data_IF_193426747215
#
_entry.id   IF_193426747215
#
_cell.length_a   1.000
_cell.length_b   1.000
_cell.length_c   1.000
_cell.angle_alpha   90.00
_cell.angle_beta   90.00
_cell.angle_gamma   90.00
#
_symmetry.space_group_name_H-M   'P 1'
#
loop_
_entity.id
_entity.type
_entity.pdbx_description
1 polymer ?
2 polymer ?
3 water ?
#
# COMPACT_ATOMS: atom_id res chain seq x y z
N UNK A 1 19.83 26.85 -13.98
CA UNK A 1 18.75 26.25 -13.20
C UNK A 1 18.85 24.74 -13.18
N UNK A 2 18.97 24.17 -11.99
CA UNK A 2 19.00 22.73 -11.79
C UNK A 2 17.75 22.27 -11.08
N UNK A 3 17.50 20.95 -11.13
CA UNK A 3 16.40 20.40 -10.35
C UNK A 3 16.63 20.59 -8.86
N UNK A 4 17.89 20.55 -8.43
CA UNK A 4 18.19 20.75 -7.01
C UNK A 4 17.82 22.16 -6.56
N UNK A 5 18.10 23.16 -7.39
CA UNK A 5 17.73 24.52 -7.03
C UNK A 5 16.23 24.72 -7.04
N UNK A 6 15.50 23.95 -7.84
CA UNK A 6 14.04 23.99 -7.77
C UNK A 6 13.55 23.55 -6.40
N UNK A 7 14.14 22.49 -5.86
CA UNK A 7 13.82 22.06 -4.50
C UNK A 7 14.33 23.08 -3.49
N UNK A 8 15.60 23.49 -3.65
CA UNK A 8 16.24 24.34 -2.64
C UNK A 8 15.65 25.74 -2.60
N UNK A 9 15.34 26.31 -3.78
CA UNK A 9 14.96 27.72 -3.85
C UNK A 9 13.47 27.95 -4.03
N UNK A 10 12.72 26.96 -4.50
CA UNK A 10 11.29 27.14 -4.77
C UNK A 10 10.39 26.20 -3.99
N UNK A 11 10.93 25.27 -3.24
CA UNK A 11 10.16 24.44 -2.32
C UNK A 11 10.57 24.65 -0.87
N UNK A 12 11.87 24.71 -0.59
CA UNK A 12 12.38 24.89 0.77
C UNK A 12 12.52 26.35 1.15
N UNK A 13 11.94 27.27 0.39
CA UNK A 13 12.06 28.68 0.73
C UNK A 13 11.10 29.06 1.85
N UNK A 14 11.31 30.24 2.42
CA UNK A 14 10.45 30.74 3.48
C UNK A 14 9.05 31.00 2.95
N UNK A 15 8.05 30.55 3.71
CA UNK A 15 6.64 30.78 3.40
C UNK A 15 6.00 31.32 4.66
N UNK A 16 5.78 32.64 4.70
CA UNK A 16 5.15 33.30 5.85
C UNK A 16 5.88 32.96 7.15
N UNK A 17 7.20 33.00 7.10
CA UNK A 17 8.03 32.71 8.26
C UNK A 17 8.28 31.25 8.53
N UNK A 18 7.75 30.35 7.71
CA UNK A 18 7.85 28.92 7.95
C UNK A 18 8.55 28.23 6.77
N UNK A 19 8.99 27.00 7.01
CA UNK A 19 9.69 26.21 6.02
C UNK A 19 9.19 24.77 6.06
N UNK A 20 9.16 24.14 4.88
CA UNK A 20 8.95 22.71 4.82
C UNK A 20 10.07 21.98 5.53
N UNK A 21 9.76 20.79 6.04
CA UNK A 21 10.82 19.95 6.60
C UNK A 21 11.54 19.17 5.50
N UNK A 22 10.79 18.60 4.56
CA UNK A 22 11.35 17.91 3.42
C UNK A 22 10.59 18.31 2.16
N UNK A 23 11.23 18.14 1.02
CA UNK A 23 10.63 18.44 -0.27
C UNK A 23 11.38 17.67 -1.35
N UNK A 24 10.67 17.36 -2.44
CA UNK A 24 11.28 16.59 -3.51
C UNK A 24 10.45 16.70 -4.77
N UNK A 25 11.10 16.46 -5.90
CA UNK A 25 10.46 16.31 -7.19
C UNK A 25 10.81 14.92 -7.71
N UNK A 26 9.80 14.09 -7.92
CA UNK A 26 9.97 12.72 -8.40
C UNK A 26 9.38 12.59 -9.79
N UNK A 27 10.04 11.82 -10.64
CA UNK A 27 9.37 11.30 -11.81
C UNK A 27 8.30 10.31 -11.40
N UNK A 28 7.25 10.22 -12.22
CA UNK A 28 6.17 9.31 -11.88
C UNK A 28 6.59 7.85 -11.96
N UNK A 29 7.77 7.56 -12.53
CA UNK A 29 8.37 6.23 -12.46
C UNK A 29 8.99 5.94 -11.10
N UNK A 30 9.02 6.91 -10.19
CA UNK A 30 9.59 6.73 -8.87
C UNK A 30 11.03 7.17 -8.72
N UNK A 31 11.65 7.69 -9.77
CA UNK A 31 13.03 8.15 -9.71
C UNK A 31 13.09 9.58 -9.19
N UNK A 32 14.15 9.88 -8.44
CA UNK A 32 14.35 11.21 -7.88
C UNK A 32 14.87 12.13 -8.97
N UNK A 33 14.19 13.25 -9.18
CA UNK A 33 14.77 14.33 -9.97
C UNK A 33 15.64 15.23 -9.11
N UNK A 34 15.16 15.54 -7.89
CA UNK A 34 15.91 16.21 -6.85
C UNK A 34 15.12 16.12 -5.57
N UNK A 35 15.83 16.14 -4.44
CA UNK A 35 15.19 16.02 -3.14
C UNK A 35 16.00 16.76 -2.10
N UNK A 36 15.36 17.11 -1.00
CA UNK A 36 16.05 17.71 0.12
C UNK A 36 16.92 16.66 0.81
N UNK A 37 17.76 17.13 1.74
CA UNK A 37 18.85 16.31 2.25
C UNK A 37 18.37 15.08 3.01
N UNK A 38 17.16 15.10 3.58
CA UNK A 38 16.67 13.96 4.33
C UNK A 38 15.27 13.56 3.90
N UNK A 39 14.95 13.75 2.62
CA UNK A 39 13.64 13.33 2.14
C UNK A 39 13.50 11.82 2.31
N UNK A 40 12.34 11.33 2.74
CA UNK A 40 12.20 9.90 3.04
C UNK A 40 12.46 9.03 1.81
N UNK A 41 13.00 7.84 2.07
CA UNK A 41 13.16 6.83 1.03
C UNK A 41 11.80 6.27 0.66
N UNK A 42 11.29 6.63 -0.50
CA UNK A 42 9.98 6.18 -0.94
C UNK A 42 10.06 4.77 -1.50
N UNK A 43 9.19 3.89 -1.01
CA UNK A 43 9.16 2.52 -1.49
C UNK A 43 8.44 2.45 -2.85
N UNK A 44 8.76 1.44 -3.67
CA UNK A 44 8.03 1.30 -4.94
C UNK A 44 6.53 1.14 -4.75
N UNK A 45 6.10 0.43 -3.70
CA UNK A 45 4.68 0.29 -3.45
C UNK A 45 4.04 1.62 -3.02
N UNK A 46 4.81 2.48 -2.35
CA UNK A 46 4.28 3.79 -1.99
C UNK A 46 4.12 4.67 -3.22
N UNK A 47 5.07 4.60 -4.16
CA UNK A 47 4.93 5.32 -5.42
C UNK A 47 3.74 4.76 -6.21
N UNK A 48 3.61 3.43 -6.27
CA UNK A 48 2.50 2.82 -6.99
C UNK A 48 1.16 3.22 -6.39
N UNK A 49 1.08 3.28 -5.06
CA UNK A 49 -0.16 3.69 -4.42
C UNK A 49 -0.49 5.16 -4.67
N UNK A 50 0.54 6.00 -4.70
CA UNK A 50 0.33 7.42 -5.02
C UNK A 50 -0.16 7.56 -6.45
N UNK A 51 0.48 6.87 -7.39
CA UNK A 51 0.06 6.92 -8.79
C UNK A 51 -1.37 6.43 -8.94
N UNK A 52 -1.73 5.35 -8.24
CA UNK A 52 -3.09 4.82 -8.31
C UNK A 52 -4.10 5.78 -7.69
N UNK A 53 -3.71 6.49 -6.63
CA UNK A 53 -4.62 7.41 -5.99
C UNK A 53 -4.95 8.59 -6.89
N UNK A 54 -3.97 9.08 -7.64
CA UNK A 54 -4.24 10.13 -8.61
C UNK A 54 -5.16 9.62 -9.71
N UNK A 55 -4.93 8.40 -10.17
CA UNK A 55 -5.78 7.82 -11.21
C UNK A 55 -7.19 7.53 -10.71
N UNK A 56 -7.31 7.14 -9.44
CA UNK A 56 -8.59 6.73 -8.84
C UNK A 56 -8.68 7.36 -7.45
N UNK A 57 -9.25 8.57 -7.39
CA UNK A 57 -9.34 9.29 -6.14
C UNK A 57 -10.10 8.48 -5.09
N UNK A 58 -9.59 8.48 -3.87
CA UNK A 58 -10.16 7.68 -2.80
C UNK A 58 -9.49 6.34 -2.59
N UNK A 59 -8.45 6.02 -3.36
CA UNK A 59 -7.82 4.70 -3.25
C UNK A 59 -7.09 4.56 -1.92
N UNK A 60 -6.32 5.58 -1.53
CA UNK A 60 -5.52 5.51 -0.32
C UNK A 60 -6.30 5.93 0.94
N UNK A 61 -7.37 6.71 0.78
CA UNK A 61 -8.06 7.31 1.92
C UNK A 61 -8.39 6.33 3.04
N UNK A 62 -8.96 5.15 2.80
CA UNK A 62 -9.28 4.25 3.92
C UNK A 62 -8.09 3.56 4.54
N UNK A 63 -6.93 3.51 3.86
CA UNK A 63 -5.79 2.76 4.36
C UNK A 63 -4.60 3.63 4.77
N UNK A 64 -4.50 4.85 4.27
CA UNK A 64 -3.44 5.75 4.66
C UNK A 64 -2.44 5.96 3.55
N UNK A 65 -1.84 7.15 3.53
CA UNK A 65 -0.73 7.46 2.63
C UNK A 65 0.57 7.21 3.37
N UNK A 66 1.49 6.50 2.73
CA UNK A 66 2.74 6.08 3.36
C UNK A 66 3.92 6.68 2.60
N UNK A 67 4.83 7.30 3.36
CA UNK A 67 6.03 7.91 2.81
C UNK A 67 7.21 7.45 3.66
N UNK A 68 8.08 6.62 3.07
CA UNK A 68 9.15 6.03 3.84
C UNK A 68 8.67 5.21 5.02
N UNK A 69 7.54 4.52 4.85
CA UNK A 69 6.95 3.75 5.92
C UNK A 69 6.14 4.55 6.92
N UNK A 70 6.18 5.87 6.87
CA UNK A 70 5.45 6.72 7.80
C UNK A 70 4.03 6.93 7.29
N UNK A 71 3.05 6.70 8.15
CA UNK A 71 1.64 6.74 7.76
C UNK A 71 1.07 8.14 7.91
N UNK A 72 0.41 8.63 6.86
CA UNK A 72 -0.32 9.89 6.89
C UNK A 72 -1.80 9.61 6.64
N UNK A 73 -2.65 10.35 7.33
CA UNK A 73 -4.09 10.28 7.06
C UNK A 73 -4.42 11.13 5.84
N UNK A 74 -5.06 10.52 4.85
CA UNK A 74 -5.46 11.25 3.66
C UNK A 74 -6.58 12.22 4.04
N UNK A 75 -6.36 13.51 3.81
CA UNK A 75 -7.38 14.52 4.08
C UNK A 75 -7.91 15.04 2.75
N UNK A 76 -8.50 16.23 2.78
CA UNK A 76 -9.13 16.78 1.58
C UNK A 76 -8.07 17.07 0.52
N UNK A 77 -8.32 16.60 -0.71
CA UNK A 77 -7.40 16.84 -1.80
C UNK A 77 -8.10 17.36 -3.04
N UNK A 78 -7.42 17.24 -4.18
CA UNK A 78 -8.01 17.57 -5.48
C UNK A 78 -7.93 16.34 -6.36
N UNK A 79 -9.08 15.80 -6.74
CA UNK A 79 -9.15 14.55 -7.49
C UNK A 79 -8.26 14.59 -8.71
N UNK A 80 -7.42 13.56 -8.86
CA UNK A 80 -6.52 13.45 -9.99
C UNK A 80 -5.37 14.42 -10.01
N UNK A 81 -5.22 15.29 -9.01
CA UNK A 81 -4.25 16.37 -9.10
C UNK A 81 -3.42 16.55 -7.84
N UNK A 82 -4.05 16.57 -6.66
CA UNK A 82 -3.37 16.90 -5.41
C UNK A 82 -3.77 15.89 -4.34
N UNK A 83 -2.79 15.24 -3.74
CA UNK A 83 -2.98 14.43 -2.54
C UNK A 83 -2.51 15.26 -1.35
N UNK A 84 -3.29 15.24 -0.27
CA UNK A 84 -2.95 15.94 0.96
C UNK A 84 -3.10 14.99 2.13
N UNK A 85 -2.10 14.97 3.00
CA UNK A 85 -2.13 14.11 4.16
C UNK A 85 -1.81 14.89 5.42
N UNK A 86 -2.22 14.32 6.56
CA UNK A 86 -1.93 14.87 7.87
C UNK A 86 -1.39 13.78 8.78
N UNK A 87 -0.42 14.15 9.62
CA UNK A 87 0.09 13.26 10.66
C UNK A 87 0.34 14.15 11.88
N UNK A 88 -0.61 14.16 12.80
CA UNK A 88 -0.59 15.09 13.90
C UNK A 88 -0.65 16.51 13.39
N UNK A 89 0.14 17.41 13.99
CA UNK A 89 0.19 18.80 13.50
C UNK A 89 0.90 18.95 12.15
N UNK A 90 1.63 17.93 11.70
CA UNK A 90 2.31 17.98 10.42
C UNK A 90 1.48 17.35 9.31
N UNK A 91 2.09 17.29 8.13
CA UNK A 91 1.39 16.75 6.98
C UNK A 91 2.24 16.78 5.73
N UNK A 92 1.56 16.68 4.59
CA UNK A 92 2.25 16.54 3.31
C UNK A 92 1.27 16.94 2.20
N UNK A 93 1.81 17.52 1.14
CA UNK A 93 1.08 17.77 -0.10
C UNK A 93 1.85 17.12 -1.23
N UNK A 94 1.14 16.38 -2.08
CA UNK A 94 1.71 15.79 -3.29
C UNK A 94 0.94 16.34 -4.48
N UNK A 95 1.64 17.09 -5.34
CA UNK A 95 1.03 17.73 -6.50
C UNK A 95 1.51 17.01 -7.76
N UNK A 96 0.56 16.54 -8.56
CA UNK A 96 0.88 15.82 -9.78
C UNK A 96 1.03 16.78 -10.94
N UNK A 97 2.12 16.63 -11.70
CA UNK A 97 2.26 17.25 -13.00
C UNK A 97 2.10 16.16 -14.06
N UNK A 98 2.27 16.54 -15.33
CA UNK A 98 2.07 15.56 -16.39
C UNK A 98 3.08 14.42 -16.30
N UNK A 99 4.33 14.73 -15.93
CA UNK A 99 5.37 13.72 -15.86
C UNK A 99 5.91 13.46 -14.47
N UNK A 100 5.65 14.34 -13.50
CA UNK A 100 6.38 14.30 -12.23
C UNK A 100 5.42 14.32 -11.05
N UNK A 101 6.01 14.24 -9.86
CA UNK A 101 5.31 14.37 -8.59
C UNK A 101 6.09 15.34 -7.73
N UNK A 102 5.40 16.37 -7.21
CA UNK A 102 6.03 17.37 -6.37
C UNK A 102 5.59 17.11 -4.93
N UNK A 103 6.57 16.91 -4.04
CA UNK A 103 6.32 16.56 -2.65
C UNK A 103 6.70 17.72 -1.75
N UNK A 104 5.92 17.90 -0.68
CA UNK A 104 6.27 18.82 0.38
C UNK A 104 5.81 18.27 1.71
N UNK A 105 6.71 18.11 2.67
CA UNK A 105 6.39 17.58 3.99
C UNK A 105 6.67 18.67 5.02
N UNK A 106 5.69 18.93 5.89
CA UNK A 106 5.78 20.02 6.83
C UNK A 106 5.50 19.54 8.25
N UNK A 107 5.99 20.33 9.21
CA UNK A 107 5.68 20.17 10.62
C UNK A 107 5.16 21.50 11.15
N UNK A 108 4.48 21.44 12.29
CA UNK A 108 4.13 22.65 13.01
C UNK A 108 5.41 23.45 13.26
N UNK A 109 5.36 24.79 13.28
CA UNK A 109 4.16 25.63 13.14
C UNK A 109 3.71 25.88 11.70
N UNK A 110 4.33 25.23 10.72
CA UNK A 110 3.86 25.37 9.35
C UNK A 110 2.52 24.69 9.18
N UNK A 111 1.66 25.30 8.37
CA UNK A 111 0.30 24.83 8.17
C UNK A 111 0.16 24.08 6.85
N UNK A 112 -0.91 23.31 6.73
CA UNK A 112 -1.21 22.65 5.47
C UNK A 112 -1.44 23.63 4.34
N UNK A 113 -2.01 24.80 4.64
CA UNK A 113 -2.23 25.79 3.61
C UNK A 113 -0.94 26.37 3.07
N UNK A 114 0.05 26.57 3.93
CA UNK A 114 1.35 27.06 3.48
C UNK A 114 2.07 26.00 2.66
N UNK A 115 1.96 24.74 3.05
CA UNK A 115 2.54 23.66 2.27
C UNK A 115 1.86 23.54 0.91
N UNK A 116 0.53 23.62 0.87
CA UNK A 116 -0.19 23.63 -0.40
C UNK A 116 0.30 24.75 -1.30
N UNK A 117 0.51 25.94 -0.72
CA UNK A 117 0.92 27.09 -1.51
C UNK A 117 2.20 26.81 -2.29
N UNK A 118 3.24 26.34 -1.60
CA UNK A 118 4.55 26.20 -2.23
C UNK A 118 4.56 25.01 -3.18
N UNK A 119 3.89 23.91 -2.81
CA UNK A 119 3.97 22.68 -3.59
C UNK A 119 3.10 22.78 -4.84
N UNK A 120 1.86 23.24 -4.69
CA UNK A 120 0.96 23.26 -5.83
C UNK A 120 1.37 24.33 -6.83
N UNK A 121 1.89 25.46 -6.36
CA UNK A 121 2.27 26.52 -7.29
C UNK A 121 3.50 26.15 -8.10
N UNK A 122 4.44 25.41 -7.52
CA UNK A 122 5.57 24.93 -8.31
C UNK A 122 5.12 23.86 -9.28
N UNK A 123 4.26 22.94 -8.83
CA UNK A 123 3.69 21.96 -9.74
C UNK A 123 2.96 22.60 -10.90
N UNK A 124 2.19 23.66 -10.62
CA UNK A 124 1.53 24.39 -11.69
C UNK A 124 2.52 24.94 -12.69
N UNK A 125 3.63 25.51 -12.21
CA UNK A 125 4.63 26.06 -13.11
C UNK A 125 5.25 24.97 -13.99
N UNK A 126 5.52 23.80 -13.40
CA UNK A 126 6.10 22.71 -14.18
C UNK A 126 5.12 22.21 -15.24
N UNK A 127 3.83 22.18 -14.92
CA UNK A 127 2.81 21.83 -15.91
C UNK A 127 2.80 22.87 -17.02
N UNK A 128 2.77 24.16 -16.66
CA UNK A 128 2.79 25.21 -17.66
C UNK A 128 4.08 25.21 -18.47
N UNK A 129 5.16 24.63 -17.94
CA UNK A 129 6.41 24.49 -18.67
C UNK A 129 6.47 23.20 -19.49
N UNK A 130 5.36 22.47 -19.59
CA UNK A 130 5.32 21.26 -20.39
C UNK A 130 5.78 20.01 -19.67
N UNK A 131 5.82 20.02 -18.34
CA UNK A 131 6.27 18.86 -17.58
C UNK A 131 5.19 18.35 -16.63
N UNK B 1 9.76 -6.91 -7.25
CA UNK B 1 9.02 -7.68 -6.27
C UNK B 1 9.38 -9.15 -6.30
N UNK B 2 9.53 -9.73 -5.11
CA UNK B 2 9.56 -11.18 -4.94
C UNK B 2 8.28 -11.60 -4.25
N UNK B 3 7.94 -12.89 -4.39
CA UNK B 3 6.81 -13.41 -3.63
C UNK B 3 7.06 -13.29 -2.13
N UNK B 4 8.33 -13.41 -1.71
CA UNK B 4 8.65 -13.25 -0.29
C UNK B 4 8.33 -11.84 0.20
N UNK B 5 8.65 -10.83 -0.61
CA UNK B 5 8.37 -9.46 -0.19
C UNK B 5 6.88 -9.14 -0.26
N UNK B 6 6.13 -9.82 -1.13
CA UNK B 6 4.69 -9.69 -1.10
C UNK B 6 4.13 -10.12 0.26
N UNK B 7 4.67 -11.21 0.81
CA UNK B 7 4.27 -11.66 2.15
C UNK B 7 4.79 -10.70 3.21
N UNK B 8 6.11 -10.42 3.16
CA UNK B 8 6.73 -9.63 4.22
C UNK B 8 6.21 -8.19 4.25
N UNK B 9 6.07 -7.56 3.08
CA UNK B 9 5.78 -6.13 3.02
C UNK B 9 4.29 -5.82 2.91
N UNK B 10 3.47 -6.74 2.42
CA UNK B 10 2.08 -6.43 2.13
C UNK B 10 1.08 -7.36 2.81
N UNK B 11 1.55 -8.33 3.58
CA UNK B 11 0.68 -9.10 4.45
C UNK B 11 1.09 -9.02 5.90
N UNK B 12 2.40 -9.05 6.18
CA UNK B 12 2.92 -9.00 7.54
C UNK B 12 3.18 -7.58 8.03
N UNK B 13 2.78 -6.56 7.26
CA UNK B 13 3.00 -5.18 7.65
C UNK B 13 2.01 -4.77 8.74
N UNK B 14 2.30 -3.63 9.35
CA UNK B 14 1.46 -3.12 10.43
C UNK B 14 0.11 -2.64 9.90
N UNK B 15 -0.98 -3.08 10.54
CA UNK B 15 -2.35 -2.67 10.22
C UNK B 15 -2.96 -2.11 11.49
N UNK B 16 -3.13 -0.78 11.55
CA UNK B 16 -3.74 -0.09 12.69
C UNK B 16 -3.09 -0.49 14.02
N UNK B 17 -1.76 -0.57 14.05
CA UNK B 17 -1.06 -0.99 15.24
C UNK B 17 -0.72 -2.45 15.30
N UNK B 18 -1.42 -3.30 14.55
CA UNK B 18 -1.35 -4.75 14.72
C UNK B 18 -0.64 -5.43 13.56
N UNK B 19 -0.33 -6.70 13.76
CA UNK B 19 0.37 -7.52 12.79
C UNK B 19 -0.29 -8.89 12.70
N UNK B 20 -0.35 -9.44 11.49
CA UNK B 20 -0.69 -10.84 11.33
C UNK B 20 0.36 -11.70 12.04
N UNK B 21 -0.06 -12.85 12.54
CA UNK B 21 0.89 -13.79 13.12
C UNK B 21 1.60 -14.58 12.03
N UNK B 22 0.85 -15.08 11.05
CA UNK B 22 1.42 -15.76 9.90
C UNK B 22 0.70 -15.31 8.64
N UNK B 23 1.38 -15.49 7.51
CA UNK B 23 0.79 -15.16 6.22
C UNK B 23 1.52 -15.95 5.15
N UNK B 24 0.85 -16.14 4.01
CA UNK B 24 1.42 -16.94 2.94
C UNK B 24 0.62 -16.72 1.67
N UNK B 25 1.25 -17.05 0.54
CA UNK B 25 0.59 -17.12 -0.75
C UNK B 25 0.90 -18.49 -1.34
N UNK B 26 -0.14 -19.28 -1.57
CA UNK B 26 -0.02 -20.61 -2.12
C UNK B 26 -0.59 -20.63 -3.54
N UNK B 27 -0.02 -21.49 -4.38
CA UNK B 27 -0.74 -21.90 -5.57
C UNK B 27 -1.92 -22.77 -5.19
N UNK B 28 -2.95 -22.76 -6.03
CA UNK B 28 -4.11 -23.60 -5.74
C UNK B 28 -3.78 -25.08 -5.84
N UNK B 29 -2.64 -25.44 -6.43
CA UNK B 29 -2.11 -26.79 -6.34
C UNK B 29 -1.59 -27.13 -4.95
N UNK B 30 -1.42 -26.14 -4.08
CA UNK B 30 -0.88 -26.35 -2.76
C UNK B 30 0.60 -26.06 -2.63
N UNK B 31 1.25 -25.60 -3.69
CA UNK B 31 2.66 -25.20 -3.62
C UNK B 31 2.77 -23.85 -2.93
N UNK B 32 3.79 -23.70 -2.09
CA UNK B 32 4.08 -22.42 -1.45
C UNK B 32 4.74 -21.51 -2.47
N UNK B 33 4.13 -20.36 -2.72
CA UNK B 33 4.83 -19.33 -3.48
C UNK B 33 5.74 -18.53 -2.57
N UNK B 34 5.23 -18.15 -1.39
CA UNK B 34 6.04 -17.59 -0.31
C UNK B 34 5.22 -17.61 0.96
N UNK B 35 5.92 -17.63 2.09
CA UNK B 35 5.26 -17.72 3.39
C UNK B 35 6.13 -17.04 4.44
N UNK B 36 5.50 -16.65 5.54
CA UNK B 36 6.24 -16.13 6.67
C UNK B 36 7.00 -17.27 7.35
N UNK B 37 7.88 -16.90 8.28
CA UNK B 37 8.88 -17.84 8.80
C UNK B 37 8.27 -19.01 9.56
N UNK B 38 7.07 -18.85 10.13
CA UNK B 38 6.47 -19.92 10.93
C UNK B 38 5.06 -20.28 10.45
N UNK B 39 4.74 -20.01 9.19
CA UNK B 39 3.44 -20.39 8.68
C UNK B 39 3.24 -21.89 8.79
N UNK B 40 2.06 -22.36 9.16
CA UNK B 40 1.86 -23.81 9.35
C UNK B 40 2.10 -24.60 8.08
N UNK B 41 2.44 -25.87 8.25
CA UNK B 41 2.55 -26.81 7.14
C UNK B 41 1.14 -27.30 6.80
N UNK B 42 0.66 -26.95 5.62
CA UNK B 42 -0.70 -27.29 5.21
C UNK B 42 -0.71 -28.68 4.58
N UNK B 43 -1.65 -29.51 5.02
CA UNK B 43 -1.79 -30.84 4.47
C UNK B 43 -2.48 -30.80 3.10
N UNK B 44 -2.19 -31.75 2.23
CA UNK B 44 -2.91 -31.81 0.93
C UNK B 44 -4.42 -31.88 1.10
N UNK B 45 -4.91 -32.65 2.07
CA UNK B 45 -6.35 -32.71 2.29
C UNK B 45 -6.91 -31.36 2.75
N UNK B 46 -6.09 -30.56 3.45
CA UNK B 46 -6.53 -29.24 3.85
C UNK B 46 -6.61 -28.30 2.65
N UNK B 47 -5.63 -28.37 1.75
CA UNK B 47 -5.68 -27.58 0.52
C UNK B 47 -6.88 -28.00 -0.32
N UNK B 48 -7.11 -29.32 -0.45
CA UNK B 48 -8.25 -29.80 -1.21
C UNK B 48 -9.57 -29.35 -0.57
N UNK B 49 -9.62 -29.34 0.77
CA UNK B 49 -10.82 -28.86 1.44
C UNK B 49 -11.06 -27.38 1.21
N UNK B 50 -9.99 -26.59 1.21
CA UNK B 50 -10.12 -25.16 0.94
C UNK B 50 -10.58 -24.92 -0.49
N UNK B 51 -9.98 -25.64 -1.45
CA UNK B 51 -10.37 -25.48 -2.84
C UNK B 51 -11.83 -25.85 -3.07
N UNK B 52 -12.28 -26.94 -2.42
CA UNK B 52 -13.67 -27.34 -2.59
C UNK B 52 -14.63 -26.36 -1.92
N UNK B 53 -14.20 -25.73 -0.81
CA UNK B 53 -15.08 -24.78 -0.14
C UNK B 53 -15.32 -23.54 -0.99
N UNK B 54 -14.29 -23.09 -1.71
CA UNK B 54 -14.49 -21.99 -2.65
C UNK B 54 -15.43 -22.40 -3.78
N UNK B 55 -15.28 -23.62 -4.29
CA UNK B 55 -16.15 -24.10 -5.36
C UNK B 55 -17.57 -24.33 -4.87
N UNK B 56 -17.73 -24.78 -3.62
CA UNK B 56 -19.03 -25.13 -3.05
C UNK B 56 -19.10 -24.53 -1.64
N UNK B 57 -19.56 -23.28 -1.55
CA UNK B 57 -19.62 -22.57 -0.29
C UNK B 57 -20.42 -23.36 0.74
N UNK B 58 -19.93 -23.37 1.98
CA UNK B 58 -20.54 -24.15 3.04
C UNK B 58 -20.01 -25.56 3.18
N UNK B 59 -19.00 -25.94 2.40
CA UNK B 59 -18.47 -27.30 2.48
C UNK B 59 -17.77 -27.54 3.81
N UNK B 60 -16.97 -26.58 4.28
CA UNK B 60 -16.16 -26.76 5.48
C UNK B 60 -16.89 -26.43 6.77
N UNK B 61 -17.94 -25.61 6.71
CA UNK B 61 -18.56 -25.05 7.92
C UNK B 61 -18.99 -26.10 8.94
N UNK B 62 -19.69 -27.18 8.59
CA UNK B 62 -20.14 -28.12 9.64
C UNK B 62 -19.02 -28.84 10.37
N UNK B 63 -17.84 -29.00 9.77
CA UNK B 63 -16.75 -29.74 10.40
C UNK B 63 -15.54 -28.88 10.74
N UNK B 64 -15.46 -27.66 10.23
CA UNK B 64 -14.40 -26.74 10.61
C UNK B 64 -13.33 -26.62 9.55
N UNK B 65 -12.60 -25.49 9.63
CA UNK B 65 -11.49 -25.21 8.73
C UNK B 65 -10.19 -25.60 9.42
N UNK B 66 -9.44 -26.50 8.79
CA UNK B 66 -8.22 -27.05 9.36
C UNK B 66 -7.00 -26.52 8.62
N UNK B 67 -6.07 -25.93 9.37
CA UNK B 67 -4.81 -25.42 8.83
C UNK B 67 -3.67 -25.93 9.70
N UNK B 68 -2.81 -26.76 9.14
CA UNK B 68 -1.76 -27.38 9.91
C UNK B 68 -2.27 -28.21 11.07
N UNK B 69 -3.46 -28.82 10.91
CA UNK B 69 -4.07 -29.57 11.98
C UNK B 69 -4.88 -28.76 12.96
N UNK B 70 -4.75 -27.44 12.96
CA UNK B 70 -5.50 -26.58 13.87
C UNK B 70 -6.89 -26.28 13.31
N UNK B 71 -7.89 -26.38 14.17
CA UNK B 71 -9.29 -26.26 13.76
C UNK B 71 -9.77 -24.83 13.96
N UNK B 72 -10.34 -24.26 12.90
CA UNK B 72 -10.93 -22.93 12.92
C UNK B 72 -12.42 -23.04 12.64
N UNK B 73 -13.22 -22.24 13.34
CA UNK B 73 -14.64 -22.17 13.06
C UNK B 73 -14.87 -21.26 11.86
N UNK B 74 -15.54 -21.79 10.83
CA UNK B 74 -15.86 -20.98 9.66
C UNK B 74 -16.92 -19.94 10.05
N UNK B 75 -16.63 -18.67 9.76
CA UNK B 75 -17.59 -17.60 10.02
C UNK B 75 -18.03 -17.02 8.69
N UNK B 76 -18.55 -15.79 8.72
CA UNK B 76 -19.06 -15.17 7.50
C UNK B 76 -17.94 -14.97 6.49
N UNK B 77 -18.14 -15.49 5.29
CA UNK B 77 -17.19 -15.29 4.22
C UNK B 77 -17.84 -14.70 2.98
N UNK B 78 -17.22 -14.89 1.83
CA UNK B 78 -17.78 -14.49 0.55
C UNK B 78 -17.74 -15.70 -0.38
N UNK B 79 -18.93 -16.15 -0.80
CA UNK B 79 -19.03 -17.39 -1.56
C UNK B 79 -18.15 -17.36 -2.80
N UNK B 80 -17.31 -18.38 -2.93
CA UNK B 80 -16.40 -18.49 -4.04
C UNK B 80 -15.19 -17.57 -4.00
N UNK B 81 -15.07 -16.74 -2.96
CA UNK B 81 -14.05 -15.70 -2.98
C UNK B 81 -13.21 -15.66 -1.70
N UNK B 82 -13.86 -15.67 -0.54
CA UNK B 82 -13.17 -15.47 0.73
C UNK B 82 -13.66 -16.50 1.76
N UNK B 83 -12.72 -17.17 2.42
CA UNK B 83 -12.99 -17.99 3.59
C UNK B 83 -12.48 -17.26 4.81
N UNK B 84 -13.32 -17.13 5.84
CA UNK B 84 -12.93 -16.49 7.09
C UNK B 84 -13.18 -17.45 8.24
N UNK B 85 -12.19 -17.57 9.13
CA UNK B 85 -12.31 -18.45 10.27
C UNK B 85 -11.98 -17.72 11.55
N UNK B 86 -12.45 -18.29 12.66
CA UNK B 86 -12.14 -17.79 13.99
C UNK B 86 -11.63 -18.94 14.85
N UNK B 87 -10.69 -18.61 15.73
CA UNK B 87 -10.17 -19.56 16.73
C UNK B 87 -9.89 -18.74 17.99
N UNK B 88 -10.80 -18.80 18.95
CA UNK B 88 -10.75 -17.91 20.09
C UNK B 88 -10.79 -16.47 19.62
N UNK B 89 -9.94 -15.63 20.21
CA UNK B 89 -9.84 -14.23 19.75
C UNK B 89 -9.11 -14.07 18.43
N UNK B 90 -8.47 -15.12 17.92
CA UNK B 90 -7.77 -15.07 16.65
C UNK B 90 -8.63 -15.55 15.50
N UNK B 91 -8.01 -15.68 14.34
CA UNK B 91 -8.72 -16.15 13.18
C UNK B 91 -7.84 -16.19 11.95
N UNK B 92 -8.49 -16.25 10.80
CA UNK B 92 -7.80 -16.43 9.53
C UNK B 92 -8.67 -15.90 8.41
N UNK B 93 -8.05 -15.36 7.38
CA UNK B 93 -8.71 -15.04 6.12
C UNK B 93 -7.98 -15.74 4.99
N UNK B 94 -8.72 -16.44 4.14
CA UNK B 94 -8.20 -17.04 2.93
C UNK B 94 -8.91 -16.37 1.76
N UNK B 95 -8.14 -15.62 0.95
CA UNK B 95 -8.68 -14.96 -0.23
C UNK B 95 -8.24 -15.73 -1.47
N UNK B 96 -9.20 -16.08 -2.31
CA UNK B 96 -8.91 -16.81 -3.53
C UNK B 96 -8.68 -15.83 -4.68
N UNK B 97 -7.62 -16.07 -5.44
CA UNK B 97 -7.40 -15.42 -6.72
C UNK B 97 -7.62 -16.45 -7.82
N UNK B 98 -7.40 -16.04 -9.06
CA UNK B 98 -7.63 -16.97 -10.17
C UNK B 98 -6.69 -18.17 -10.08
N UNK B 99 -5.44 -17.95 -9.66
CA UNK B 99 -4.46 -19.02 -9.61
C UNK B 99 -3.99 -19.38 -8.20
N UNK B 100 -4.21 -18.52 -7.21
CA UNK B 100 -3.50 -18.63 -5.95
C UNK B 100 -4.46 -18.58 -4.77
N UNK B 101 -3.89 -18.69 -3.58
CA UNK B 101 -4.60 -18.58 -2.31
C UNK B 101 -3.77 -17.70 -1.38
N UNK B 102 -4.39 -16.67 -0.81
CA UNK B 102 -3.72 -15.73 0.07
C UNK B 102 -4.18 -16.00 1.49
N UNK B 103 -3.25 -16.26 2.39
CA UNK B 103 -3.54 -16.59 3.78
C UNK B 103 -3.08 -15.48 4.72
N UNK B 104 -3.91 -15.19 5.71
CA UNK B 104 -3.52 -14.35 6.82
C UNK B 104 -4.06 -14.92 8.11
N UNK B 105 -3.18 -15.17 9.08
CA UNK B 105 -3.55 -15.74 10.38
C UNK B 105 -3.20 -14.72 11.46
N UNK B 106 -4.15 -14.43 12.34
CA UNK B 106 -3.97 -13.39 13.34
C UNK B 106 -4.33 -13.90 14.72
N UNK B 107 -3.80 -13.19 15.72
CA UNK B 107 -4.12 -13.36 17.12
C UNK B 107 -4.66 -12.05 17.67
N UNK B 108 -5.23 -12.12 18.88
CA UNK B 108 -5.54 -10.89 19.61
C UNK B 108 -4.24 -10.09 19.79
N UNK B 109 -4.33 -8.75 19.79
CA UNK B 109 -5.53 -7.92 19.70
C UNK B 109 -5.93 -7.56 18.27
N UNK B 110 -5.29 -8.17 17.27
CA UNK B 110 -5.68 -7.90 15.89
C UNK B 110 -7.10 -8.42 15.64
N UNK B 111 -7.83 -7.72 14.79
CA UNK B 111 -9.22 -8.04 14.50
C UNK B 111 -9.33 -8.75 13.16
N UNK B 112 -10.46 -9.45 12.99
CA UNK B 112 -10.73 -10.09 11.72
C UNK B 112 -10.84 -9.10 10.58
N UNK B 113 -11.41 -7.93 10.85
CA UNK B 113 -11.49 -6.90 9.82
C UNK B 113 -10.14 -6.35 9.41
N UNK B 114 -9.19 -6.28 10.35
CA UNK B 114 -7.84 -5.89 10.00
C UNK B 114 -7.16 -6.97 9.17
N UNK B 115 -7.39 -8.24 9.51
CA UNK B 115 -6.86 -9.32 8.70
C UNK B 115 -7.48 -9.33 7.31
N UNK B 116 -8.79 -9.14 7.23
CA UNK B 116 -9.46 -9.08 5.93
C UNK B 116 -8.87 -7.98 5.05
N UNK B 117 -8.50 -6.85 5.66
CA UNK B 117 -8.03 -5.70 4.90
C UNK B 117 -6.78 -6.03 4.09
N UNK B 118 -5.75 -6.58 4.74
CA UNK B 118 -4.50 -6.85 4.02
C UNK B 118 -4.65 -8.04 3.09
N UNK B 119 -5.37 -9.07 3.52
CA UNK B 119 -5.44 -10.30 2.74
C UNK B 119 -6.27 -10.08 1.48
N UNK B 120 -7.45 -9.49 1.63
CA UNK B 120 -8.36 -9.36 0.50
C UNK B 120 -7.86 -8.31 -0.49
N UNK B 121 -7.28 -7.21 0.00
CA UNK B 121 -6.80 -6.17 -0.90
C UNK B 121 -5.64 -6.67 -1.75
N UNK B 122 -4.72 -7.44 -1.16
CA UNK B 122 -3.64 -8.00 -1.95
C UNK B 122 -4.15 -9.04 -2.94
N UNK B 123 -5.09 -9.89 -2.50
CA UNK B 123 -5.68 -10.84 -3.43
C UNK B 123 -6.36 -10.15 -4.61
N UNK B 124 -7.04 -9.04 -4.35
CA UNK B 124 -7.68 -8.30 -5.43
C UNK B 124 -6.65 -7.78 -6.42
N UNK B 125 -5.51 -7.29 -5.92
CA UNK B 125 -4.47 -6.81 -6.82
C UNK B 125 -3.89 -7.94 -7.65
N UNK B 126 -3.68 -9.11 -7.05
CA UNK B 126 -3.18 -10.27 -7.80
C UNK B 126 -4.17 -10.68 -8.87
N UNK B 127 -5.46 -10.62 -8.57
CA UNK B 127 -6.49 -10.93 -9.58
C UNK B 127 -6.41 -9.95 -10.73
N UNK B 128 -6.31 -8.66 -10.43
CA UNK B 128 -6.20 -7.65 -11.48
C UNK B 128 -4.93 -7.83 -12.29
N UNK B 129 -3.89 -8.42 -11.71
CA UNK B 129 -2.65 -8.68 -12.42
C UNK B 129 -2.68 -9.98 -13.22
N UNK B 130 -3.83 -10.65 -13.28
CA UNK B 130 -3.95 -11.90 -14.00
C UNK B 130 -3.54 -13.14 -13.23
N UNK B 131 -3.43 -13.05 -11.90
CA UNK B 131 -3.04 -14.20 -11.09
C UNK B 131 -4.16 -14.61 -10.14
N UNK C 2 6.31 -24.41 -10.18
CA UNK C 2 6.77 -23.07 -10.49
C UNK C 2 5.76 -22.02 -10.06
N UNK C 3 6.14 -21.18 -9.11
CA UNK C 3 5.40 -19.93 -8.90
C UNK C 3 5.54 -19.05 -10.12
N UNK C 4 4.44 -18.48 -10.60
CA UNK C 4 4.53 -17.56 -11.75
C UNK C 4 5.27 -16.30 -11.36
N UNK C 5 5.66 -15.47 -12.32
CA UNK C 5 6.39 -14.24 -11.99
C UNK C 5 5.54 -13.31 -11.15
N UNK C 6 6.11 -12.73 -10.10
CA UNK C 6 5.36 -11.77 -9.28
C UNK C 6 5.04 -10.52 -10.06
N UNK C 7 3.86 -9.94 -9.85
CA UNK C 7 3.50 -8.71 -10.55
C UNK C 7 4.32 -7.53 -10.05
N UNK C 8 4.28 -6.39 -10.73
CA UNK C 8 4.97 -5.19 -10.24
C UNK C 8 4.50 -4.81 -8.85
N UNK C 9 5.24 -3.94 -8.15
CA UNK C 9 4.88 -3.56 -6.78
C UNK C 9 3.43 -3.10 -6.68
N UNK C 10 2.68 -3.60 -5.70
CA UNK C 10 1.26 -3.29 -5.64
C UNK C 10 1.03 -1.87 -5.16
N UNK C 11 -0.09 -1.25 -5.53
CA UNK C 11 -0.40 0.08 -5.01
C UNK C 11 -0.96 0.02 -3.59
N UNK C 12 -0.32 -0.77 -2.73
CA UNK C 12 -0.79 -1.04 -1.37
C UNK C 12 0.32 -0.68 -0.39
N UNK C 13 0.52 0.61 -0.11
CA UNK C 13 1.56 1.04 0.84
C UNK C 13 1.22 0.65 2.28
N UNK D 3 15.25 8.88 -17.12
CA UNK D 3 16.04 10.10 -17.29
C UNK D 3 15.19 11.37 -17.15
N UNK D 4 15.49 12.19 -16.15
CA UNK D 4 14.73 13.43 -15.95
C UNK D 4 14.88 14.34 -17.15
N UNK D 5 13.80 15.01 -17.55
CA UNK D 5 13.90 16.05 -18.57
C UNK D 5 14.73 17.22 -18.05
N UNK D 6 15.17 18.12 -18.93
CA UNK D 6 15.95 19.26 -18.47
C UNK D 6 15.10 20.15 -17.58
N UNK D 7 15.71 20.78 -16.59
CA UNK D 7 14.96 21.71 -15.74
C UNK D 7 14.51 22.91 -16.56
N UNK D 8 13.24 23.28 -16.50
CA UNK D 8 12.79 24.42 -17.26
C UNK D 8 13.45 25.69 -16.72
N UNK D 9 13.44 26.77 -17.53
CA UNK D 9 13.94 28.05 -17.12
C UNK D 9 13.12 28.41 -15.87
N UNK D 10 13.75 29.06 -14.87
CA UNK D 10 13.04 29.45 -13.63
C UNK D 10 11.99 30.53 -13.90
N UNK D 11 10.83 30.51 -13.20
CA UNK D 11 9.78 31.52 -13.41
C UNK D 11 10.34 32.94 -13.30
#
# INVERSE_FOLDING_TARGET
MSWQSYVDDHLMCEVEGNHLTHAAIFGQDGSVWAQSSAFPQLKPAEIAGINKDFEEAGHLAPTGLFLGGEKYMVVQGEAGAVIRGKKGPGGVTIKKTTQALVFGIYDEPMTGGQCNLVVERLGDYLIESGL
MSWQSYVDDHLMCEVEGNHLTHAAIFGQDGSVWAQSSAFPQLKPAEIAGINKDFEEAGHLAPTGLFLGGEKYMVVQGEAGAVIRGKKGPGGVTIKKTTQALVFGIYDEPMTGGQCNLVVERLGDYLIESGL
RVPPPPPPPPPLP
RVPPPPPPPPPLP
#
